data_IF_919550044942
#
_entry.id   IF_919550044942
#
_cell.length_a   1.000
_cell.length_b   1.000
_cell.length_c   1.000
_cell.angle_alpha   90.00
_cell.angle_beta   90.00
_cell.angle_gamma   90.00
#
_symmetry.space_group_name_H-M   'P 1'
#
loop_
_entity.id
_entity.type
_entity.pdbx_description
1 polymer ?
#
# COMPACT_ATOMS: atom_id res chain seq x y z
N UNK A 1 -58.94 -37.41 67.92
CA UNK A 1 -58.08 -36.38 68.83
C UNK A 1 -57.27 -35.32 67.93
N UNK A 2 -58.22 -34.45 67.80
CA UNK A 2 -58.49 -33.15 68.73
C UNK A 2 -57.15 -32.18 67.75
N UNK A 3 -58.13 -30.99 67.19
CA UNK A 3 -58.55 -29.86 67.76
C UNK A 3 -56.97 -28.89 68.53
N UNK A 4 -56.96 -27.93 67.81
CA UNK A 4 -57.64 -26.48 67.45
C UNK A 4 -56.61 -25.30 67.50
N UNK A 5 -56.67 -24.53 66.52
CA UNK A 5 -56.97 -22.97 67.15
C UNK A 5 -56.06 -22.17 66.22
N UNK A 6 -57.12 -21.17 66.06
CA UNK A 6 -56.34 -19.98 65.73
C UNK A 6 -55.29 -19.57 64.86
N UNK A 7 -55.81 -18.21 63.90
CA UNK A 7 -56.99 -17.20 63.49
C UNK A 7 -56.76 -16.38 62.44
N UNK A 8 -57.57 -15.81 62.43
CA UNK A 8 -58.01 -14.56 61.28
C UNK A 8 -56.23 -13.52 61.11
N UNK A 9 -55.84 -13.19 60.08
CA UNK A 9 -56.09 -11.70 59.31
C UNK A 9 -55.37 -11.48 57.88
N UNK A 10 -56.00 -11.22 57.63
CA UNK A 10 -55.38 -10.64 56.39
C UNK A 10 -56.87 -10.15 55.43
N UNK A 11 -57.10 -9.03 55.46
CA UNK A 11 -58.60 -8.37 54.54
C UNK A 11 -58.04 -8.24 52.73
N UNK A 12 -58.88 -8.17 52.36
CA UNK A 12 -58.91 -7.12 51.28
C UNK A 12 -57.72 -7.60 50.26
N UNK A 13 -57.84 -8.00 49.06
CA UNK A 13 -57.61 -7.18 47.71
C UNK A 13 -57.98 -8.28 46.29
N UNK A 14 -59.20 -7.93 46.19
CA UNK A 14 -59.74 -8.50 44.73
C UNK A 14 -58.99 -7.82 43.83
N UNK A 15 -58.18 -9.17 43.50
CA UNK A 15 -57.22 -8.46 41.85
C UNK A 15 -58.78 -9.37 41.03
N UNK A 16 -59.59 -7.62 40.42
CA UNK A 16 -60.14 -7.87 39.19
C UNK A 16 -59.34 -8.58 38.21
N UNK A 17 -60.05 -9.18 37.59
CA UNK A 17 -59.24 -10.35 35.91
C UNK A 17 -59.42 -9.32 35.24
N UNK A 18 -58.03 -9.34 35.18
CA UNK A 18 -57.59 -8.09 33.86
C UNK A 18 -57.85 -9.05 32.36
N UNK A 19 -58.54 -9.04 32.31
CA UNK A 19 -59.14 -9.92 30.30
C UNK A 19 -57.87 -9.24 29.49
N UNK A 20 -57.53 -9.87 29.55
CA UNK A 20 -56.32 -9.13 28.25
C UNK A 20 -57.05 -9.08 27.06
N UNK A 21 -57.13 -7.76 27.05
CA UNK A 21 -57.84 -7.29 25.57
C UNK A 21 -56.89 -7.96 24.20
N UNK A 22 -57.68 -8.93 23.17
CA UNK A 22 -57.02 -9.41 22.11
C UNK A 22 -56.32 -8.35 21.56
N UNK A 23 -54.90 -8.02 21.10
CA UNK A 23 -53.88 -7.67 20.03
C UNK A 23 -54.74 -7.89 18.99
N UNK A 24 -55.94 -6.56 18.17
CA UNK A 24 -55.96 -7.40 16.84
C UNK A 24 -54.72 -7.03 16.36
N UNK A 25 -54.95 -8.68 15.60
CA UNK A 25 -53.46 -8.89 14.76
C UNK A 25 -54.15 -7.38 13.28
N UNK A 26 -53.68 -6.80 13.53
CA UNK A 26 -54.06 -5.70 12.28
C UNK A 26 -52.81 -6.12 11.42
N UNK A 27 -52.47 -7.12 10.26
CA UNK A 27 -51.88 -7.05 9.36
C UNK A 27 -50.83 -5.90 9.18
N UNK A 28 -50.05 -5.78 9.24
CA UNK A 28 -48.94 -4.67 9.17
C UNK A 28 -48.89 -4.54 7.00
N UNK A 29 -49.84 -4.73 7.06
CA UNK A 29 -50.16 -4.41 5.30
C UNK A 29 -49.05 -2.84 4.51
N UNK A 30 -48.06 -3.10 3.50
CA UNK A 30 -47.34 -2.96 2.79
C UNK A 30 -47.76 -1.53 2.46
N UNK A 31 -48.04 -0.18 2.53
CA UNK A 31 -48.87 0.69 1.70
C UNK A 31 -48.81 0.56 0.18
N UNK A 32 -50.19 0.63 -0.16
CA UNK A 32 -49.99 0.01 -1.65
C UNK A 32 -48.88 0.27 -2.94
N UNK A 33 -48.41 1.75 -2.36
CA UNK A 33 -47.19 2.10 -3.26
C UNK A 33 -46.23 1.14 -2.63
N UNK A 34 -45.82 1.08 -1.79
CA UNK A 34 -44.63 0.32 -1.57
C UNK A 34 -44.67 -1.01 -1.96
N UNK A 35 -46.13 -1.26 -1.60
CA UNK A 35 -45.94 -2.96 -2.38
C UNK A 35 -46.15 -3.12 -4.05
N UNK A 36 -46.47 -2.20 -4.84
CA UNK A 36 -46.76 -1.73 -6.24
C UNK A 36 -45.05 -1.35 -6.52
N UNK A 37 -44.52 -0.96 -5.60
CA UNK A 37 -42.99 -0.68 -5.98
C UNK A 37 -42.16 -1.84 -5.88
N UNK A 38 -41.81 -2.42 -4.97
CA UNK A 38 -41.60 -3.90 -4.20
C UNK A 38 -42.40 -5.02 -5.62
N UNK A 39 -43.08 -5.20 -6.19
CA UNK A 39 -43.55 -5.47 -7.56
C UNK A 39 -43.16 -5.91 -8.57
N UNK A 40 -42.68 -4.08 -9.04
CA UNK A 40 -41.89 -3.68 -10.19
C UNK A 40 -40.36 -4.05 -9.99
N UNK A 41 -39.92 -3.74 -8.44
CA UNK A 41 -38.41 -4.35 -8.61
C UNK A 41 -37.93 -5.65 -8.82
N UNK A 42 -39.01 -6.68 -8.34
CA UNK A 42 -38.93 -7.81 -8.27
C UNK A 42 -39.32 -8.45 -9.60
N UNK A 43 -40.39 -7.89 -10.62
CA UNK A 43 -40.59 -8.04 -11.85
C UNK A 43 -39.34 -7.71 -13.18
N UNK A 44 -38.81 -6.67 -12.52
CA UNK A 44 -37.33 -6.36 -13.15
C UNK A 44 -36.17 -7.46 -12.61
N UNK A 45 -36.25 -7.61 -11.69
CA UNK A 45 -35.28 -9.17 -10.95
C UNK A 45 -35.41 -10.35 -11.89
N UNK A 46 -36.59 -10.70 -12.06
CA UNK A 46 -36.85 -11.80 -12.77
C UNK A 46 -36.70 -11.46 -14.22
N UNK A 47 -37.02 -10.71 -14.83
CA UNK A 47 -36.37 -10.20 -16.37
C UNK A 47 -35.01 -10.15 -16.82
N UNK A 48 -34.13 -9.77 -15.51
CA UNK A 48 -33.02 -10.44 -15.52
C UNK A 48 -31.91 -11.33 -15.02
N UNK A 49 -33.07 -12.25 -14.00
CA UNK A 49 -32.18 -13.43 -13.31
C UNK A 49 -31.63 -14.47 -14.68
N UNK A 50 -32.01 -14.51 -15.23
CA UNK A 50 -31.61 -15.29 -16.50
C UNK A 50 -30.57 -15.08 -17.11
N UNK A 51 -29.78 -13.65 -16.76
CA UNK A 51 -28.45 -13.13 -17.41
C UNK A 51 -27.53 -13.75 -16.00
N UNK A 52 -28.26 -13.78 -15.15
CA UNK A 52 -27.30 -14.22 -13.87
C UNK A 52 -27.37 -13.22 -12.37
N UNK A 53 -27.58 -12.94 -11.49
CA UNK A 53 -27.72 -12.83 -10.54
C UNK A 53 -26.85 -11.35 -10.36
N UNK A 54 -26.03 -11.13 -10.90
CA UNK A 54 -24.95 -9.90 -11.00
C UNK A 54 -25.71 -8.71 -12.46
N UNK A 55 -26.31 -9.36 -13.26
CA UNK A 55 -26.99 -8.92 -14.34
C UNK A 55 -28.68 -8.18 -13.76
N UNK A 56 -28.73 -9.00 -12.95
CA UNK A 56 -30.39 -8.84 -12.07
C UNK A 56 -29.81 -7.60 -10.72
N UNK A 57 -29.07 -7.67 -9.77
CA UNK A 57 -28.22 -6.67 -9.57
C UNK A 57 -28.47 -5.28 -10.08
N UNK A 58 -27.62 -5.32 -10.75
CA UNK A 58 -27.06 -4.22 -11.64
C UNK A 58 -28.46 -3.19 -12.24
N UNK A 59 -29.44 -4.11 -13.11
CA UNK A 59 -30.67 -3.48 -13.29
C UNK A 59 -31.48 -2.69 -12.22
N UNK A 60 -31.75 -3.48 -11.15
CA UNK A 60 -32.64 -3.43 -10.02
C UNK A 60 -31.64 -1.16 -9.25
N UNK A 61 -30.14 -1.89 -9.38
CA UNK A 61 -29.08 -1.00 -8.80
C UNK A 61 -29.41 0.71 -9.37
N UNK A 62 -29.31 0.30 -10.65
CA UNK A 62 -29.23 1.41 -11.58
C UNK A 62 -30.72 2.62 -11.30
N UNK A 63 -31.96 1.78 -10.99
CA UNK A 63 -33.08 2.24 -10.55
C UNK A 63 -33.30 2.61 -9.56
N UNK A 64 -32.62 2.42 -8.48
CA UNK A 64 -32.80 2.97 -7.10
C UNK A 64 -31.77 4.31 -7.44
N UNK A 65 -30.28 4.34 -8.01
CA UNK A 65 -29.93 5.45 -8.26
C UNK A 65 -30.91 5.93 -8.89
N UNK A 66 -31.57 6.02 -9.86
CA UNK A 66 -32.36 7.14 -10.38
C UNK A 66 -33.38 7.84 -9.33
N UNK A 67 -33.94 6.71 -8.62
CA UNK A 67 -34.85 6.97 -7.44
C UNK A 67 -34.14 8.36 -6.23
N UNK A 68 -33.27 7.96 -5.97
CA UNK A 68 -32.17 8.44 -5.48
C UNK A 68 -32.32 10.16 -5.73
N UNK A 69 -32.29 10.37 -6.97
CA UNK A 69 -31.69 11.44 -7.59
C UNK A 69 -32.85 12.12 -7.62
N UNK A 70 -33.92 11.41 -7.94
CA UNK A 70 -35.63 11.90 -8.11
C UNK A 70 -35.92 12.28 -6.21
N UNK A 71 -35.53 11.85 -5.54
CA UNK A 71 -35.67 11.99 -4.43
C UNK A 71 -34.96 13.42 -3.94
N UNK A 72 -33.52 13.02 -4.16
CA UNK A 72 -32.55 15.20 -3.67
C UNK A 72 -33.18 16.23 -4.56
N UNK A 73 -34.13 15.53 -6.02
CA UNK A 73 -34.28 16.55 -6.64
C UNK A 73 -35.39 17.31 -6.27
N UNK A 74 -36.29 16.32 -5.82
CA UNK A 74 -37.78 16.82 -5.03
C UNK A 74 -37.63 17.39 -3.71
N UNK A 75 -36.40 17.23 -2.92
CA UNK A 75 -35.84 17.81 -1.38
C UNK A 75 -35.55 19.23 -2.25
N UNK A 76 -34.68 19.40 -3.37
CA UNK A 76 -34.64 20.77 -4.21
C UNK A 76 -35.40 21.74 -4.55
N UNK A 77 -36.56 20.83 -5.16
CA UNK A 77 -37.23 21.82 -6.22
C UNK A 77 -38.97 21.55 -6.03
N UNK A 78 -38.91 20.64 -4.95
CA UNK A 78 -40.54 20.60 -4.59
C UNK A 78 -40.89 19.42 -5.40
N UNK A 79 -42.08 18.72 -4.78
CA UNK A 79 -43.04 17.55 -5.66
C UNK A 79 -43.26 18.24 -6.69
N UNK A 80 -43.31 16.77 -7.82
CA UNK A 80 -43.32 17.14 -9.34
C UNK A 80 -44.80 17.82 -9.43
N UNK A 81 -45.34 18.65 -10.30
CA UNK A 81 -46.31 19.01 -10.58
C UNK A 81 -47.27 19.99 -9.98
N UNK A 82 -46.80 20.38 -8.86
CA UNK A 82 -47.12 21.32 -7.20
C UNK A 82 -46.68 22.92 -7.93
N UNK A 83 -47.80 23.56 -7.31
CA UNK A 83 -46.91 25.19 -7.60
C UNK A 83 -46.38 25.27 -5.86
N UNK A 84 -45.33 25.67 -6.04
CA UNK A 84 -44.49 26.34 -5.02
C UNK A 84 -44.08 27.71 -5.30
N UNK A 85 -44.39 28.52 -4.56
CA UNK A 85 -44.33 30.20 -4.43
C UNK A 85 -42.86 30.58 -3.60
N UNK A 86 -42.00 29.78 -2.84
CA UNK A 86 -41.14 30.03 -2.11
C UNK A 86 -39.93 29.30 -2.65
N UNK A 87 -40.10 28.67 -3.91
CA UNK A 87 -38.95 27.53 -4.64
C UNK A 87 -37.94 28.03 -4.77
N UNK A 88 -37.01 27.56 -4.13
CA UNK A 88 -35.17 27.81 -4.31
C UNK A 88 -35.40 27.47 -5.93
N UNK A 89 -35.28 26.34 -6.38
CA UNK A 89 -35.19 25.16 -7.11
C UNK A 89 -35.99 25.05 -8.16
N UNK A 90 -35.87 24.95 -9.61
CA UNK A 90 -36.36 24.37 -10.77
C UNK A 90 -36.19 23.43 -11.27
N UNK A 91 -37.06 22.33 -11.90
CA UNK A 91 -36.59 21.15 -12.69
C UNK A 91 -36.10 21.75 -14.41
N UNK A 92 -35.22 21.03 -15.07
CA UNK A 92 -34.52 21.79 -16.08
C UNK A 92 -34.28 20.63 -17.09
N UNK A 93 -35.19 19.27 -16.77
CA UNK A 93 -35.32 18.18 -17.76
C UNK A 93 -34.34 16.99 -17.26
N UNK A 94 -33.67 16.54 -18.03
CA UNK A 94 -32.55 15.57 -18.05
C UNK A 94 -31.12 15.88 -18.85
N UNK A 95 -30.30 14.77 -18.69
CA UNK A 95 -29.08 15.25 -19.52
C UNK A 95 -28.49 13.53 -19.46
N UNK A 96 -27.42 13.48 -20.96
CA UNK A 96 -27.22 12.40 -21.02
C UNK A 96 -25.60 12.37 -19.98
N UNK A 97 -25.50 11.08 -19.33
CA UNK A 97 -24.72 11.02 -18.08
C UNK A 97 -23.90 9.98 -18.32
N UNK A 98 -23.41 9.71 -17.12
CA UNK A 98 -22.97 7.87 -16.84
C UNK A 98 -22.32 8.10 -15.15
N UNK A 99 -22.43 6.54 -14.93
CA UNK A 99 -21.93 6.27 -13.57
C UNK A 99 -20.99 5.09 -13.49
N UNK A 100 -20.23 4.68 -12.65
CA UNK A 100 -19.40 4.14 -12.38
C UNK A 100 -19.70 2.71 -12.23
N UNK A 101 -19.61 2.29 -12.68
CA UNK A 101 -19.99 0.21 -12.56
C UNK A 101 -18.84 -0.39 -12.58
N UNK A 102 -17.97 -1.03 -11.21
CA UNK A 102 -16.74 -1.42 -11.55
C UNK A 102 -15.76 -1.04 -12.82
N UNK A 103 -15.14 -1.98 -13.31
CA UNK A 103 -14.53 -1.13 -14.33
C UNK A 103 -14.70 -0.51 -15.70
N UNK A 104 -16.37 -0.62 -15.63
CA UNK A 104 -16.60 0.48 -16.73
C UNK A 104 -17.43 1.54 -16.12
N UNK A 105 -18.00 2.36 -17.64
CA UNK A 105 -18.81 3.59 -17.35
C UNK A 105 -20.31 2.96 -18.34
N UNK A 106 -21.19 3.29 -17.30
CA UNK A 106 -22.65 2.68 -17.44
C UNK A 106 -23.43 3.96 -17.84
N UNK A 107 -23.93 4.27 -18.75
CA UNK A 107 -24.86 5.50 -19.78
C UNK A 107 -26.33 5.71 -18.59
N UNK A 108 -26.35 7.28 -18.26
CA UNK A 108 -27.87 7.15 -17.63
C UNK A 108 -28.02 8.73 -17.96
N UNK A 109 -29.53 8.61 -17.51
CA UNK A 109 -29.88 9.95 -17.17
C UNK A 109 -30.07 10.58 -16.33
N UNK A 110 -29.55 12.06 -16.23
CA UNK A 110 -29.31 12.57 -15.09
C UNK A 110 -30.64 13.50 -14.60
N UNK A 111 -30.85 13.76 -13.52
CA UNK A 111 -31.86 15.02 -13.85
C UNK A 111 -31.19 16.38 -13.70
N UNK A 112 -32.07 17.56 -13.98
CA UNK A 112 -31.40 18.58 -13.92
C UNK A 112 -31.98 19.61 -13.31
N UNK A 113 -31.53 20.10 -12.49
CA UNK A 113 -31.81 21.15 -11.52
C UNK A 113 -31.32 22.46 -11.91
N UNK A 114 -32.19 23.44 -11.06
CA UNK A 114 -31.30 24.83 -11.41
C UNK A 114 -31.85 25.73 -10.30
N UNK A 115 -31.04 26.74 -9.86
CA UNK A 115 -31.46 27.84 -9.21
C UNK A 115 -32.53 28.60 -9.58
N UNK A 116 -33.64 29.25 -8.88
CA UNK A 116 -34.45 29.81 -9.52
C UNK A 116 -34.30 31.42 -9.85
N UNK A 117 -33.06 31.94 -9.09
CA UNK A 117 -32.84 33.31 -9.24
C UNK A 117 -31.66 33.96 -10.41
N UNK A 118 -30.84 32.77 -10.14
CA UNK A 118 -29.36 33.08 -11.36
C UNK A 118 -29.33 31.51 -12.44
N UNK A 119 -30.43 30.90 -12.27
CA UNK A 119 -30.47 29.45 -13.27
C UNK A 119 -29.18 28.75 -13.07
N UNK A 120 -28.29 29.06 -12.27
CA UNK A 120 -27.06 27.92 -11.86
C UNK A 120 -27.61 26.53 -11.88
N UNK A 121 -26.87 25.65 -12.37
CA UNK A 121 -27.25 24.26 -12.42
C UNK A 121 -26.48 23.73 -10.81
N UNK A 122 -27.72 23.35 -10.46
CA UNK A 122 -27.35 22.46 -9.25
C UNK A 122 -26.63 21.57 -9.15
N UNK A 123 -25.71 20.86 -8.04
CA UNK A 123 -25.34 19.44 -8.62
C UNK A 123 -25.60 18.38 -7.72
N UNK A 124 -26.34 17.20 -8.26
CA UNK A 124 -26.76 16.29 -7.24
C UNK A 124 -25.59 15.42 -6.57
N UNK A 125 -25.57 15.29 -5.24
CA UNK A 125 -24.45 14.69 -4.26
C UNK A 125 -24.60 13.21 -4.56
N UNK A 126 -26.13 12.44 -5.05
CA UNK A 126 -26.10 11.32 -5.03
C UNK A 126 -26.07 11.08 -6.61
N UNK A 127 -25.25 11.74 -7.41
CA UNK A 127 -25.39 11.38 -8.87
C UNK A 127 -23.15 11.61 -8.74
N UNK A 128 -23.06 13.21 -8.33
CA UNK A 128 -21.45 12.92 -7.92
C UNK A 128 -20.48 11.84 -7.31
N UNK A 129 -21.21 11.24 -6.07
CA UNK A 129 -20.42 9.75 -5.74
C UNK A 129 -20.35 8.52 -6.77
N UNK A 130 -22.25 8.55 -7.32
CA UNK A 130 -22.13 7.57 -8.63
C UNK A 130 -21.18 7.76 -9.78
N UNK A 131 -20.84 8.92 -10.57
CA UNK A 131 -19.84 9.25 -11.15
C UNK A 131 -18.33 8.99 -10.32
N UNK A 132 -18.05 8.93 -9.55
CA UNK A 132 -16.73 8.97 -8.87
C UNK A 132 -15.80 7.80 -9.43
N UNK A 133 -14.75 8.78 -9.81
CA UNK A 133 -14.06 8.04 -11.14
C UNK A 133 -12.74 7.10 -10.48
N UNK A 134 -12.87 7.33 -8.79
CA UNK A 134 -11.61 6.41 -8.16
C UNK A 134 -11.99 4.95 -8.43
N UNK A 135 -12.98 4.42 -7.84
CA UNK A 135 -13.22 2.91 -7.94
C UNK A 135 -12.80 2.62 -9.50
N UNK A 136 -13.25 3.36 -10.70
CA UNK A 136 -12.77 2.74 -11.74
C UNK A 136 -11.16 2.54 -12.15
N UNK A 137 -10.82 3.63 -11.39
CA UNK A 137 -9.25 3.68 -11.45
C UNK A 137 -8.60 2.80 -10.83
N UNK A 138 -9.39 2.25 -9.41
CA UNK A 138 -8.42 1.58 -8.88
C UNK A 138 -8.49 -0.21 -9.34
N UNK A 139 -9.95 -0.41 -9.78
CA UNK A 139 -10.25 -1.82 -10.13
C UNK A 139 -9.42 -2.01 -11.53
N UNK A 140 -8.81 -0.78 -12.56
CA UNK A 140 -8.06 -0.66 -13.55
C UNK A 140 -6.58 -1.38 -13.43
N UNK A 141 -5.77 -0.56 -12.55
CA UNK A 141 -4.68 -0.61 -11.64
C UNK A 141 -4.14 -2.18 -11.53
N UNK A 142 -5.25 -2.14 -10.43
CA UNK A 142 -5.35 -3.73 -9.92
C UNK A 142 -5.77 -5.20 -10.78
N UNK A 143 -6.34 -4.62 -11.62
CA UNK A 143 -6.45 -5.57 -12.85
C UNK A 143 -5.09 -5.70 -14.01
N UNK A 144 -4.72 -4.54 -14.12
CA UNK A 144 -3.53 -4.26 -15.10
C UNK A 144 -1.89 -4.83 -14.58
N UNK A 145 -1.71 -4.50 -12.94
CA UNK A 145 -0.97 -5.43 -12.03
C UNK A 145 -1.23 -6.47 -11.87
N UNK A 146 -2.19 -7.55 -11.68
CA UNK A 146 -2.49 -8.61 -12.23
C UNK A 146 -2.23 -9.47 -13.37
N UNK A 147 -1.57 -8.48 -14.21
CA UNK A 147 -1.10 -9.31 -15.60
C UNK A 147 -2.01 -8.97 -16.67
N UNK A 148 -3.32 -8.30 -16.60
CA UNK A 148 -3.59 -8.16 -17.83
C UNK A 148 -3.43 -7.15 -18.78
N UNK A 149 -3.07 -7.18 -19.56
CA UNK A 149 -2.96 -5.71 -20.85
C UNK A 149 -4.33 -5.63 -21.02
N UNK A 150 -4.13 -3.74 -21.34
CA UNK A 150 -4.87 -3.38 -21.94
C UNK A 150 -5.90 -3.35 -22.75
N UNK A 151 -5.58 -4.26 -23.30
CA UNK A 151 -6.43 -5.26 -24.77
C UNK A 151 -7.49 -6.38 -23.84
N UNK A 152 -7.01 -6.80 -23.24
CA UNK A 152 -7.75 -7.67 -22.53
C UNK A 152 -8.50 -7.90 -21.61
N UNK A 153 -8.44 -6.05 -20.73
CA UNK A 153 -9.11 -5.73 -19.51
C UNK A 153 -10.98 -6.22 -19.86
N UNK A 154 -11.16 -5.94 -20.93
CA UNK A 154 -13.03 -6.33 -20.71
C UNK A 154 -12.72 -7.83 -20.60
N UNK A 155 -12.23 -8.92 -20.93
CA UNK A 155 -12.18 -10.22 -20.26
C UNK A 155 -11.82 -10.26 -18.91
N UNK A 156 -11.90 -9.24 -18.06
CA UNK A 156 -11.55 -9.27 -16.33
C UNK A 156 -12.96 -8.32 -15.75
N UNK A 157 -13.92 -7.77 -16.68
CA UNK A 157 -15.12 -7.48 -16.09
C UNK A 157 -16.31 -8.54 -15.92
N UNK A 158 -16.78 -8.36 -15.40
CA UNK A 158 -18.19 -9.25 -14.46
C UNK A 158 -19.17 -8.95 -15.02
N UNK A 159 -19.83 -10.09 -15.85
CA UNK A 159 -20.84 -10.15 -16.41
C UNK A 159 -22.56 -8.86 -15.70
N UNK A 160 -22.70 -8.35 -16.52
CA UNK A 160 -23.59 -7.40 -16.29
C UNK A 160 -24.94 -6.97 -16.34
N UNK A 161 -25.39 -7.62 -17.81
CA UNK A 161 -25.86 -8.30 -18.59
C UNK A 161 -25.59 -7.27 -19.62
N UNK A 162 -26.71 -8.44 -21.04
CA UNK A 162 -26.16 -7.83 -22.44
C UNK A 162 -26.50 -6.40 -22.58
N UNK A 163 -27.50 -6.02 -22.07
CA UNK A 163 -28.23 -4.53 -22.33
C UNK A 163 -27.18 -2.98 -21.84
N UNK A 164 -26.73 -3.52 -20.95
CA UNK A 164 -26.05 -2.63 -20.25
C UNK A 164 -24.29 -2.80 -20.75
N UNK A 165 -23.68 -4.30 -21.12
CA UNK A 165 -22.52 -4.38 -21.84
C UNK A 165 -22.22 -3.50 -23.26
N UNK A 166 -23.85 -3.47 -23.44
CA UNK A 166 -23.66 -3.44 -25.17
C UNK A 166 -23.51 -1.45 -25.49
N UNK A 167 -23.75 -0.79 -23.90
CA UNK A 167 -24.12 0.77 -23.79
C UNK A 167 -22.60 1.30 -23.11
N UNK A 168 -21.71 0.43 -22.43
CA UNK A 168 -20.87 0.89 -21.66
C UNK A 168 -19.31 1.23 -21.97
N UNK A 169 -19.20 2.25 -21.41
CA UNK A 169 -18.23 2.73 -22.02
C UNK A 169 -16.72 2.88 -20.90
N UNK A 170 -15.50 3.13 -21.45
CA UNK A 170 -14.55 3.79 -20.83
C UNK A 170 -13.45 2.06 -20.67
N UNK A 171 -13.88 1.37 -21.36
CA UNK A 171 -12.89 -0.08 -21.54
C UNK A 171 -12.39 -0.37 -22.67
N UNK A 172 -11.92 0.83 -23.44
CA UNK A 172 -11.20 1.01 -24.76
C UNK A 172 -9.53 0.53 -24.11
N UNK A 173 -9.03 0.29 -24.88
CA UNK A 173 -7.58 0.08 -24.63
C UNK A 173 -7.03 1.42 -24.38
N UNK A 174 -7.20 2.69 -25.47
CA UNK A 174 -6.52 3.87 -25.12
C UNK A 174 -7.24 4.67 -23.76
N UNK A 175 -8.66 3.97 -23.53
CA UNK A 175 -9.12 4.83 -21.80
C UNK A 175 -8.66 3.89 -21.08
N UNK A 176 -8.25 3.03 -20.83
CA UNK A 176 -7.64 2.08 -19.55
C UNK A 176 -6.05 2.28 -19.74
N UNK A 177 -5.68 3.17 -20.99
CA UNK A 177 -3.88 3.54 -20.34
C UNK A 177 -3.71 4.77 -20.16
N UNK A 178 -5.02 5.57 -20.60
CA UNK A 178 -4.67 6.80 -19.94
C UNK A 178 -5.38 6.72 -18.57
N UNK A 179 -6.12 6.02 -17.79
CA UNK A 179 -6.66 5.96 -16.83
C UNK A 179 -5.46 5.05 -15.97
N UNK A 180 -5.12 4.33 -16.39
CA UNK A 180 -3.79 3.82 -15.66
C UNK A 180 -2.50 4.98 -15.49
N UNK A 181 -2.09 5.39 -16.35
CA UNK A 181 -1.28 6.41 -16.23
C UNK A 181 -1.32 7.55 -15.86
N UNK A 182 -2.33 7.80 -15.73
CA UNK A 182 -2.85 8.98 -14.71
C UNK A 182 -2.81 8.61 -12.91
N UNK A 183 -3.56 7.34 -12.99
CA UNK A 183 -3.81 6.54 -11.46
C UNK A 183 -2.16 6.36 -11.30
N UNK A 184 -1.57 5.54 -12.14
CA UNK A 184 -0.34 5.60 -11.44
C UNK A 184 1.17 6.69 -11.45
N UNK A 185 0.40 7.69 -11.52
CA UNK A 185 1.26 9.36 -12.15
C UNK A 185 1.26 9.46 -10.11
N UNK A 186 -0.11 9.57 -9.83
CA UNK A 186 -1.01 9.87 -8.18
C UNK A 186 -0.15 9.35 -7.94
N UNK A 187 -0.09 7.83 -7.40
CA UNK A 187 0.63 7.05 -6.86
C UNK A 187 1.88 7.04 -6.38
N UNK A 188 2.67 7.52 -7.74
CA UNK A 188 4.19 8.01 -7.71
C UNK A 188 4.00 9.13 -7.09
N UNK A 189 3.49 10.19 -7.07
CA UNK A 189 3.63 11.69 -6.15
C UNK A 189 3.14 11.24 -4.71
N UNK A 190 2.24 10.38 -4.72
CA UNK A 190 1.53 10.44 -3.38
C UNK A 190 2.77 9.33 -2.63
N UNK A 191 3.64 8.56 -2.97
CA UNK A 191 4.80 7.76 -2.52
C UNK A 191 5.91 8.70 -2.25
N UNK A 192 6.19 9.54 -3.08
CA UNK A 192 7.45 10.75 -3.40
C UNK A 192 7.05 11.88 -2.53
N UNK A 193 5.80 12.14 -1.99
CA UNK A 193 5.32 13.32 -1.02
C UNK A 193 5.03 12.74 0.44
N UNK A 194 4.75 11.94 0.65
CA UNK A 194 4.43 11.13 2.21
C UNK A 194 5.88 11.77 3.06
N UNK A 195 5.34 12.29 3.98
CA UNK A 195 5.84 13.47 5.40
C UNK A 195 6.69 11.64 5.98
N UNK A 196 7.53 11.92 6.53
CA UNK A 196 8.33 10.84 6.88
C UNK A 196 8.74 11.02 8.87
N UNK A 197 8.18 11.58 9.44
CA UNK A 197 8.62 12.35 10.75
C UNK A 197 7.57 11.82 11.79
N UNK A 198 6.24 11.22 11.04
CA UNK A 198 5.36 10.67 12.14
C UNK A 198 5.86 9.28 11.99
N UNK A 199 6.93 8.44 11.95
CA UNK A 199 7.33 7.20 12.19
C UNK A 199 8.25 7.19 12.97
N UNK A 200 8.67 6.75 14.01
CA UNK A 200 9.92 5.92 14.37
C UNK A 200 10.74 4.98 13.65
N UNK A 201 12.08 5.66 12.39
CA UNK A 201 12.18 4.47 11.49
C UNK A 201 13.55 3.20 12.67
N UNK A 202 13.84 2.17 12.15
CA UNK A 202 14.69 1.62 12.75
C UNK A 202 16.05 0.71 11.94
N UNK A 203 15.39 0.25 10.71
CA UNK A 203 16.00 -0.10 9.29
C UNK A 203 15.32 0.43 8.27
N UNK A 204 16.97 0.73 7.09
CA UNK A 204 16.26 1.02 5.97
C UNK A 204 17.71 0.32 4.94
N UNK A 205 16.04 -0.38 4.02
CA UNK A 205 17.17 -1.17 2.86
C UNK A 205 16.84 -0.58 2.16
N UNK A 206 17.99 -0.22 1.40
CA UNK A 206 18.46 0.70 -0.13
C UNK A 206 19.23 -0.60 -0.70
N UNK A 207 18.29 -0.44 -1.96
CA UNK A 207 18.81 -1.47 -2.93
C UNK A 207 18.69 -1.11 -4.76
N UNK A 208 19.42 -0.91 -5.38
CA UNK A 208 19.66 -1.12 -6.66
C UNK A 208 19.40 -1.47 -8.00
N UNK A 209 18.30 -1.88 -9.09
CA UNK A 209 17.87 -2.64 -9.62
C UNK A 209 17.50 -2.33 -11.03
N UNK A 210 18.46 -3.06 -12.36
CA UNK A 210 17.26 -2.30 -13.30
C UNK A 210 15.72 -2.68 -13.97
N UNK A 211 15.52 -2.14 -14.63
CA UNK A 211 14.15 -1.93 -14.52
C UNK A 211 13.92 -1.13 -16.41
N UNK A 212 13.66 -2.25 -16.97
CA UNK A 212 13.47 -2.10 -18.56
C UNK A 212 14.80 -1.47 -18.71
N UNK A 213 15.01 -0.75 -18.91
CA UNK A 213 16.86 -0.08 -19.99
C UNK A 213 17.04 1.10 -18.84
N UNK A 214 16.22 1.05 -17.70
CA UNK A 214 17.07 2.03 -16.30
C UNK A 214 17.32 1.72 -15.70
N UNK A 215 18.20 2.33 -14.86
CA UNK A 215 18.50 2.01 -13.23
C UNK A 215 17.62 2.66 -12.45
N UNK A 216 17.28 1.78 -11.70
CA UNK A 216 16.46 2.24 -10.11
C UNK A 216 16.90 1.97 -8.93
N UNK A 217 17.09 2.86 -8.10
CA UNK A 217 17.26 2.54 -6.51
C UNK A 217 15.94 3.09 -5.49
N UNK A 218 15.70 1.54 -5.02
CA UNK A 218 14.48 1.72 -4.23
C UNK A 218 14.75 1.60 -3.02
N UNK A 219 14.21 2.94 -1.78
CA UNK A 219 14.00 2.37 -0.35
C UNK A 219 12.92 2.27 0.60
N UNK A 220 13.14 1.17 1.60
CA UNK A 220 12.00 0.24 2.01
C UNK A 220 12.60 0.57 3.21
N UNK A 221 11.83 1.60 4.46
CA UNK A 221 12.17 1.57 5.20
C UNK A 221 10.91 0.55 6.54
N UNK A 222 11.32 0.21 7.42
CA UNK A 222 11.19 -0.39 8.43
C UNK A 222 10.64 0.82 9.90
N UNK A 223 9.55 0.10 10.65
CA UNK A 223 9.44 1.38 11.81
C UNK A 223 9.60 0.37 12.89
N UNK A 224 9.07 1.18 14.31
CA UNK A 224 9.60 0.92 15.19
C UNK A 224 8.87 -0.99 15.59
N UNK A 225 7.57 -0.88 15.24
CA UNK A 225 7.17 -2.01 15.37
C UNK A 225 7.14 -2.86 14.50
N UNK A 226 8.08 -3.09 13.44
CA UNK A 226 7.96 -3.91 12.28
C UNK A 226 7.92 -3.40 11.53
N UNK A 227 6.62 -2.85 11.14
CA UNK A 227 5.94 -2.80 9.77
C UNK A 227 7.31 -2.85 8.44
N UNK A 228 7.18 -2.78 7.49
CA UNK A 228 7.97 -2.66 6.44
C UNK A 228 6.78 -1.40 5.38
N UNK A 229 7.75 -0.12 5.12
CA UNK A 229 6.68 0.86 4.50
C UNK A 229 8.00 1.05 3.38
N UNK A 230 7.42 0.68 1.68
CA UNK A 230 7.88 1.80 0.70
C UNK A 230 8.02 3.05 0.63
N UNK A 231 9.13 4.02 0.69
CA UNK A 231 9.43 4.93 0.72
C UNK A 231 10.10 5.88 -0.40
N UNK A 232 10.65 5.81 -1.34
CA UNK A 232 10.70 6.12 -2.20
C UNK A 232 11.66 5.46 -3.51
N UNK A 233 11.70 5.89 -4.99
CA UNK A 233 12.12 5.18 -5.74
C UNK A 233 12.82 6.57 -6.58
N UNK A 234 13.94 6.04 -7.02
CA UNK A 234 14.44 7.21 -7.91
C UNK A 234 15.28 6.80 -9.09
N UNK A 235 15.03 7.13 -10.03
CA UNK A 235 15.71 6.98 -11.62
C UNK A 235 16.57 7.35 -11.99
N UNK A 236 17.70 7.05 -12.76
CA UNK A 236 18.76 7.54 -13.41
C UNK A 236 19.11 6.07 -14.09
N UNK A 237 20.75 6.57 -15.15
CA UNK A 237 21.24 6.01 -16.31
C UNK A 237 22.31 4.63 -15.66
N UNK A 238 22.91 5.27 -14.69
CA UNK A 238 23.64 4.32 -13.77
C UNK A 238 23.57 4.48 -12.06
N UNK A 239 23.98 3.69 -11.08
CA UNK A 239 24.01 3.53 -10.00
C UNK A 239 24.90 4.29 -9.48
N UNK A 240 24.86 6.00 -9.88
CA UNK A 240 25.77 7.09 -9.62
C UNK A 240 25.47 7.87 -8.22
N UNK A 241 26.69 8.87 -7.47
CA UNK A 241 26.73 9.15 -6.53
C UNK A 241 25.71 10.10 -6.66
N UNK A 242 25.07 10.73 -7.96
CA UNK A 242 24.36 11.95 -8.37
C UNK A 242 22.94 11.53 -7.82
N UNK A 243 22.44 10.06 -8.57
CA UNK A 243 21.21 9.48 -8.13
C UNK A 243 21.12 8.67 -6.75
N UNK A 244 21.94 8.30 -6.05
CA UNK A 244 22.48 8.30 -4.63
C UNK A 244 21.59 9.27 -3.80
N UNK A 245 22.51 10.45 -3.90
CA UNK A 245 22.02 11.36 -3.10
C UNK A 245 21.29 12.12 -3.41
N UNK A 246 20.40 12.34 -4.58
CA UNK A 246 18.99 12.74 -4.78
C UNK A 246 17.80 11.81 -4.36
N UNK A 247 18.05 10.35 -3.79
CA UNK A 247 17.41 9.58 -3.17
C UNK A 247 17.69 10.21 -1.36
N UNK A 248 18.71 10.01 -1.02
CA UNK A 248 18.55 10.24 0.48
C UNK A 248 18.39 11.81 0.51
N UNK A 249 18.52 12.89 0.51
CA UNK A 249 18.75 13.99 0.31
C UNK A 249 16.94 14.01 0.23
N UNK A 250 16.06 13.53 -0.77
CA UNK A 250 14.58 13.51 -0.64
C UNK A 250 13.95 12.71 0.90
N UNK A 251 14.46 11.69 1.75
CA UNK A 251 14.37 11.24 2.42
C UNK A 251 14.40 11.62 3.94
N UNK A 252 15.34 12.75 3.39
CA UNK A 252 16.04 13.72 4.67
C UNK A 252 14.83 14.89 4.62
N UNK A 253 14.35 15.45 3.02
CA UNK A 253 13.98 16.41 3.10
C UNK A 253 12.40 16.45 3.33
N UNK A 254 12.20 15.12 3.07
CA UNK A 254 10.39 14.55 4.20
C UNK A 254 10.91 14.24 5.22
N UNK A 255 11.79 14.43 6.02
CA UNK A 255 11.62 14.12 7.77
C UNK A 255 11.79 12.91 8.41
N UNK A 256 13.17 12.08 7.24
CA UNK A 256 13.35 11.08 7.58
C UNK A 256 14.16 11.31 9.31
N UNK A 257 14.08 11.14 10.20
CA UNK A 257 14.33 10.79 11.66
C UNK A 257 15.31 10.20 11.79
N UNK A 258 16.59 10.00 11.65
CA UNK A 258 17.77 9.58 12.46
C UNK A 258 18.36 9.62 13.48
N UNK A 259 18.00 11.05 14.15
CA UNK A 259 18.94 10.94 15.32
C UNK A 259 19.20 9.96 16.38
N UNK A 260 17.53 9.01 16.45
CA UNK A 260 18.03 7.96 17.24
C UNK A 260 18.82 6.40 16.77
N UNK A 261 19.36 6.61 15.83
CA UNK A 261 20.09 5.90 14.92
C UNK A 261 19.04 4.94 14.19
N UNK A 262 19.69 4.56 12.92
CA UNK A 262 19.33 4.02 12.02
C UNK A 262 20.24 2.78 11.08
N UNK A 263 19.73 1.84 10.83
CA UNK A 263 20.25 0.69 10.31
C UNK A 263 20.02 0.71 9.07
N UNK A 264 21.33 1.28 8.23
CA UNK A 264 20.95 1.44 6.54
C UNK A 264 21.84 -0.32 5.95
N UNK A 265 20.74 -1.09 6.04
CA UNK A 265 20.83 -1.98 4.95
C UNK A 265 21.60 -1.72 3.27
N UNK A 266 22.48 -2.32 3.10
CA UNK A 266 22.72 -2.45 1.44
C UNK A 266 23.49 -3.30 0.69
N UNK A 267 23.91 -3.78 -0.32
CA UNK A 267 24.00 -4.39 -1.69
C UNK A 267 26.04 -4.33 -1.29
N UNK A 268 26.58 -3.12 -1.20
CA UNK A 268 27.54 -2.49 -0.99
C UNK A 268 28.29 -1.41 -2.41
N UNK A 269 27.25 -1.12 -2.70
CA UNK A 269 27.77 -0.12 -3.42
C UNK A 269 28.19 1.18 -3.53
N UNK A 270 29.25 1.56 -3.92
CA UNK A 270 30.41 2.55 -3.49
C UNK A 270 29.40 3.98 -2.82
N UNK A 271 28.68 4.26 -3.79
CA UNK A 271 27.14 5.18 -3.68
C UNK A 271 26.78 5.47 -2.60
N UNK A 272 26.36 4.01 -2.30
CA UNK A 272 24.88 4.46 -1.38
C UNK A 272 26.38 4.49 -0.03
N UNK A 273 27.16 3.55 -0.03
CA UNK A 273 28.64 3.62 1.32
C UNK A 273 29.09 5.07 2.08
N UNK A 274 28.98 5.56 0.81
CA UNK A 274 29.91 6.71 1.11
C UNK A 274 28.72 8.19 1.28
N UNK A 275 27.41 8.01 0.36
CA UNK A 275 26.39 8.71 0.40
C UNK A 275 25.56 9.01 1.55
N UNK A 276 25.04 7.78 2.62
CA UNK A 276 24.52 7.45 3.57
C UNK A 276 25.11 8.33 5.00
N UNK A 277 26.27 8.56 4.97
CA UNK A 277 26.86 9.45 5.80
C UNK A 277 27.32 10.51 5.59
N UNK A 278 27.14 10.98 4.36
CA UNK A 278 27.49 12.12 3.91
C UNK A 278 26.14 12.95 4.00
N UNK A 279 24.84 12.44 3.89
CA UNK A 279 23.55 12.74 4.39
C UNK A 279 23.16 12.69 5.49
N UNK A 280 22.88 11.89 6.39
CA UNK A 280 22.89 11.74 7.43
C UNK A 280 23.83 11.44 9.08
N UNK A 281 24.96 11.51 8.72
CA UNK A 281 25.95 11.75 9.19
C UNK A 281 26.59 10.54 9.89
N UNK A 282 26.66 10.34 11.41
CA UNK A 282 26.97 9.58 11.91
C UNK A 282 25.96 8.87 12.70
N UNK A 283 24.64 9.32 12.78
CA UNK A 283 23.60 8.49 13.26
C UNK A 283 23.07 6.95 11.70
N UNK A 284 23.68 7.12 10.70
CA UNK A 284 23.08 6.40 9.72
C UNK A 284 24.15 5.14 10.05
N UNK A 285 23.95 4.09 10.49
CA UNK A 285 24.59 2.83 10.93
C UNK A 285 24.61 1.51 9.93
N UNK A 286 25.72 1.60 8.78
CA UNK A 286 25.83 1.03 7.92
C UNK A 286 25.94 -0.15 8.05
N UNK A 287 25.25 -1.63 7.54
CA UNK A 287 25.72 -2.88 7.41
C UNK A 287 25.18 -3.05 6.48
N UNK A 288 26.31 -4.20 5.21
CA UNK A 288 26.44 -4.30 3.88
C UNK A 288 25.79 -6.11 4.10
N UNK A 289 25.15 -6.06 3.28
CA UNK A 289 24.42 -7.67 2.64
C UNK A 289 25.26 -8.78 2.68
N UNK A 290 25.28 -9.65 3.28
CA UNK A 290 26.22 -11.04 3.61
C UNK A 290 25.83 -11.89 2.34
N UNK A 291 25.06 -12.22 1.65
CA UNK A 291 24.43 -12.53 0.80
C UNK A 291 25.53 -11.69 -0.71
N UNK A 292 24.93 -10.62 -0.95
CA UNK A 292 25.78 -9.84 -1.73
C UNK A 292 26.95 -10.03 -1.86
N UNK A 293 28.05 -10.05 -1.06
CA UNK A 293 29.43 -9.98 -0.34
C UNK A 293 29.66 -11.58 -0.71
N UNK A 294 29.07 -12.80 -0.23
CA UNK A 294 29.10 -13.79 -0.55
C UNK A 294 29.41 -14.01 -2.29
N UNK A 295 27.93 -13.37 -2.67
CA UNK A 295 28.64 -13.50 -4.22
C UNK A 295 29.74 -12.86 -4.79
N UNK A 296 29.98 -11.90 -4.05
CA UNK A 296 31.06 -10.91 -5.17
C UNK A 296 32.04 -11.56 -4.66
N UNK A 297 32.22 -12.53 -3.39
CA UNK A 297 33.82 -13.06 -3.16
C UNK A 297 34.29 -14.49 -4.12
N UNK A 298 32.51 -15.20 -4.62
CA UNK A 298 32.73 -16.39 -5.06
C UNK A 298 32.81 -15.59 -6.38
N UNK A 299 32.58 -14.80 -7.08
CA UNK A 299 32.56 -14.99 -8.66
C UNK A 299 34.20 -14.92 -9.21
N UNK A 300 34.93 -14.69 -7.94
CA UNK A 300 36.54 -14.63 -8.02
C UNK A 300 37.05 -15.53 -8.45
N UNK A 301 36.81 -16.32 -8.01
CA UNK A 301 36.82 -18.25 -7.39
C UNK A 301 36.85 -19.37 -8.51
N UNK A 302 37.29 -20.35 -9.14
CA UNK A 302 36.88 -21.76 -9.68
C UNK A 302 35.68 -21.65 -8.69
N UNK A 303 35.20 -23.06 -9.77
CA UNK A 303 34.14 -23.53 -8.75
C UNK A 303 34.31 -24.78 -7.75
N UNK A 304 35.55 -25.40 -7.73
CA UNK A 304 35.88 -26.40 -7.04
C UNK A 304 36.33 -25.53 -5.90
N UNK A 305 36.70 -24.25 -5.55
CA UNK A 305 36.62 -23.65 -4.15
C UNK A 305 35.42 -23.21 -3.43
N UNK A 306 34.33 -23.46 -4.37
CA UNK A 306 33.00 -22.16 -3.55
C UNK A 306 32.70 -22.97 -2.28
N UNK A 307 32.78 -24.07 -2.44
CA UNK A 307 32.18 -24.83 -1.13
C UNK A 307 32.90 -23.99 -0.01
N UNK A 308 34.14 -24.70 -0.22
CA UNK A 308 35.37 -24.41 0.99
C UNK A 308 35.00 -22.47 1.35
N UNK A 309 35.04 -21.33 0.37
CA UNK A 309 35.11 -20.60 0.49
C UNK A 309 33.81 -19.62 1.25
N UNK A 310 32.94 -20.47 0.88
CA UNK A 310 31.38 -20.28 1.38
C UNK A 310 31.27 -20.51 3.20
N UNK A 311 31.99 -22.45 3.12
CA UNK A 311 31.98 -22.33 4.60
C UNK A 311 32.73 -21.63 5.55
N UNK A 312 34.04 -20.87 4.97
CA UNK A 312 34.80 -20.03 5.88
C UNK A 312 34.05 -18.79 6.33
N UNK A 313 33.32 -17.85 4.96
CA UNK A 313 32.42 -16.72 5.03
C UNK A 313 31.77 -17.17 6.54
N UNK A 314 31.06 -17.58 5.97
CA UNK A 314 29.48 -18.51 7.09
C UNK A 314 29.93 -18.72 8.41
N UNK A 315 31.07 -19.27 8.79
CA UNK A 315 31.79 -19.46 9.97
C UNK A 315 32.56 -18.19 10.70
N UNK A 316 33.12 -17.43 9.52
CA UNK A 316 33.53 -15.98 10.65
C UNK A 316 32.06 -14.84 10.68
N UNK A 317 30.97 -15.19 9.83
CA UNK A 317 29.79 -14.40 10.08
C UNK A 317 29.05 -15.03 11.17
N UNK A 318 29.65 -15.83 11.92
CA UNK A 318 28.66 -16.90 12.87
C UNK A 318 29.03 -16.35 14.32
N UNK A 319 30.46 -15.80 14.45
CA UNK A 319 31.04 -16.06 15.45
C UNK A 319 30.37 -14.51 15.96
N UNK A 320 30.17 -14.99 17.12
CA UNK A 320 29.35 -13.85 18.19
C UNK A 320 30.59 -12.82 18.86
N UNK A 321 31.83 -13.00 18.51
CA UNK A 321 32.45 -11.39 18.55
C UNK A 321 33.25 -11.47 17.36
N UNK A 322 32.77 -9.56 17.89
CA UNK A 322 32.87 -9.29 15.96
C UNK A 322 34.35 -9.00 15.69
N UNK A 323 35.39 -8.90 16.72
CA UNK A 323 36.91 -8.73 16.74
C UNK A 323 37.06 -10.22 16.12
N UNK A 324 36.99 -11.06 16.87
CA UNK A 324 37.49 -12.53 16.34
C UNK A 324 36.69 -12.76 15.23
N UNK A 325 35.28 -12.22 13.95
CA UNK A 325 34.99 -13.11 13.04
C UNK A 325 35.81 -11.70 12.35
N UNK A 326 36.36 -10.61 12.84
CA UNK A 326 37.24 -9.79 11.96
C UNK A 326 38.17 -10.70 11.23
N UNK A 327 39.03 -10.86 12.59
CA UNK A 327 40.27 -11.52 11.93
C UNK A 327 40.22 -13.12 11.49
N UNK A 328 39.39 -13.81 11.04
CA UNK A 328 39.03 -14.85 10.83
C UNK A 328 38.66 -14.55 9.25
N UNK A 329 37.81 -13.71 9.30
CA UNK A 329 37.88 -13.07 7.74
C UNK A 329 38.62 -12.61 7.21
N UNK A 330 39.77 -11.56 7.95
CA UNK A 330 40.87 -11.24 7.06
C UNK A 330 41.71 -12.28 7.15
N UNK A 331 41.89 -13.58 8.13
CA UNK A 331 42.83 -14.96 7.98
C UNK A 331 42.06 -15.55 6.35
N UNK A 332 41.07 -15.69 6.34
CA UNK A 332 40.75 -15.83 4.52
C UNK A 332 41.08 -15.41 3.67
N UNK A 333 41.02 -13.85 3.50
CA UNK A 333 41.66 -13.00 3.15
C UNK A 333 42.77 -13.33 2.54
N UNK A 334 43.47 -13.16 3.48
CA UNK A 334 45.28 -13.53 3.20
C UNK A 334 45.46 -14.65 2.77
N UNK A 335 44.68 -16.03 3.04
CA UNK A 335 45.12 -17.40 2.56
C UNK A 335 44.55 -17.19 0.86
N UNK A 336 43.73 -16.26 0.63
CA UNK A 336 43.23 -16.46 -1.18
C UNK A 336 44.27 -15.38 -1.77
N UNK A 337 44.49 -14.23 -1.07
CA UNK A 337 45.66 -12.97 -2.03
C UNK A 337 46.32 -14.06 -3.11
N UNK A 338 47.03 -14.76 -2.48
CA UNK A 338 48.18 -15.16 -3.70
C UNK A 338 47.82 -15.98 -4.66
N UNK A 339 47.08 -17.02 -4.62
CA UNK A 339 46.32 -17.67 -5.70
C UNK A 339 44.84 -16.47 -6.43
N UNK A 340 44.26 -15.77 -5.44
CA UNK A 340 42.95 -15.49 -5.75
C UNK A 340 42.67 -14.09 -5.63
N UNK A 341 43.90 -12.49 -6.09
CA UNK A 341 43.57 -11.55 -4.83
C UNK A 341 42.85 -10.94 -5.46
N UNK A 342 41.29 -11.08 -6.76
CA UNK A 342 40.71 -10.54 -6.73
C UNK A 342 39.32 -10.89 -5.67
N UNK A 343 39.56 -12.15 -5.39
CA UNK A 343 38.63 -12.47 -4.00
C UNK A 343 39.22 -12.37 -2.73
N UNK A 344 40.37 -12.08 -2.10
CA UNK A 344 41.06 -11.34 -1.53
C UNK A 344 40.75 -9.81 -0.99
N UNK A 345 41.10 -8.82 -2.14
CA UNK A 345 40.51 -7.93 -2.34
C UNK A 345 38.54 -7.09 -1.96
N UNK A 346 38.18 -8.25 -3.32
CA UNK A 346 36.42 -8.12 -2.93
C UNK A 346 36.02 -8.46 -1.45
N UNK A 347 36.44 -9.60 -0.57
CA UNK A 347 36.49 -9.83 0.97
C UNK A 347 36.83 -8.51 1.73
N UNK A 348 37.90 -7.94 1.64
CA UNK A 348 38.39 -6.87 2.61
C UNK A 348 37.25 -5.57 1.85
N UNK A 349 36.91 -5.38 1.14
CA UNK A 349 36.54 -4.18 0.53
C UNK A 349 34.61 -4.03 1.39
N UNK A 350 34.74 -3.28 2.38
CA UNK A 350 33.42 -3.18 2.92
C UNK A 350 33.61 -3.97 3.88
N UNK A 351 34.52 -5.12 4.68
CA UNK A 351 34.42 -6.17 5.71
C UNK A 351 33.49 -5.48 6.70
N UNK A 352 33.92 -4.66 7.32
CA UNK A 352 33.58 -4.15 8.70
C UNK A 352 32.28 -3.73 9.20
N UNK A 353 31.68 -3.63 7.79
CA UNK A 353 30.22 -3.37 7.61
C UNK A 353 29.32 -4.53 7.34
N UNK A 354 29.91 -5.79 6.79
CA UNK A 354 29.71 -6.96 7.32
C UNK A 354 29.26 -7.59 8.75
N UNK A 355 29.91 -6.64 9.98
CA UNK A 355 30.16 -7.28 10.58
C UNK A 355 29.05 -6.20 11.68
N UNK A 356 28.54 -5.45 11.33
CA UNK A 356 27.97 -4.23 11.94
C UNK A 356 26.94 -4.65 12.73
N UNK A 357 26.03 -5.41 12.26
CA UNK A 357 24.65 -6.15 12.82
C UNK A 357 25.63 -7.31 14.18
N UNK A 358 26.70 -8.02 13.99
CA UNK A 358 27.76 -8.70 15.15
C UNK A 358 27.95 -7.93 16.10
N UNK A 359 28.76 -6.42 16.10
CA UNK A 359 28.59 -5.28 16.58
C UNK A 359 27.28 -4.41 17.53
N UNK A 360 26.03 -4.82 17.13
CA UNK A 360 24.99 -4.46 17.84
C UNK A 360 24.43 -5.36 18.48
N UNK A 361 24.37 -6.57 18.34
CA UNK A 361 24.60 -7.73 19.04
C UNK A 361 22.99 -8.33 18.45
N UNK A 362 22.88 -8.11 17.29
CA UNK A 362 21.65 -8.40 16.61
C UNK A 362 22.16 -10.22 15.96
N UNK A 363 21.10 -10.94 16.49
CA UNK A 363 21.14 -12.60 16.97
C UNK A 363 19.21 -13.22 16.30
N UNK A 364 19.46 -14.59 16.28
CA UNK A 364 18.19 -14.72 16.06
C UNK A 364 17.67 -14.30 14.41
N UNK A 365 16.04 -14.23 15.33
CA UNK A 365 15.14 -14.07 13.73
C UNK A 365 15.46 -12.86 13.22
N UNK A 366 15.53 -11.86 13.76
CA UNK A 366 16.23 -10.53 13.24
C UNK A 366 17.51 -10.54 12.66
N UNK A 367 18.48 -11.29 12.82
CA UNK A 367 19.45 -11.09 12.12
C UNK A 367 19.14 -11.51 10.93
N UNK A 368 18.10 -12.73 10.83
CA UNK A 368 18.16 -13.44 9.75
C UNK A 368 17.25 -13.00 8.32
N UNK A 369 16.64 -11.83 9.34
CA UNK A 369 16.30 -10.72 8.53
C UNK A 369 17.43 -9.69 7.38
N UNK A 370 17.93 -8.79 8.66
CA UNK A 370 18.92 -7.78 8.66
C UNK A 370 20.35 -7.94 7.85
N UNK A 371 20.94 -9.10 7.69
CA UNK A 371 22.20 -9.40 7.46
C UNK A 371 21.76 -9.55 5.22
N UNK A 372 20.94 -9.44 5.04
CA UNK A 372 20.49 -9.43 3.59
C UNK A 372 19.65 -8.45 3.31
N UNK A 373 19.44 -8.09 2.26
CA UNK A 373 19.05 -7.06 1.30
C UNK A 373 17.41 -7.62 0.93
N UNK A 374 17.31 -8.99 1.30
CA UNK A 374 15.71 -9.53 0.78
C UNK A 374 14.90 -9.06 1.39
N UNK A 375 14.63 -8.37 1.92
CA UNK A 375 12.74 -7.29 2.42
C UNK A 375 12.86 -6.18 1.10
N UNK A 376 13.54 -5.82 0.53
CA UNK A 376 13.71 -4.20 -0.46
C UNK A 376 13.51 -5.64 -1.78
N UNK A 377 14.73 -6.91 -1.44
CA UNK A 377 14.55 -7.46 -3.44
C UNK A 377 13.40 -8.48 -3.37
N UNK A 378 12.92 -8.75 -2.24
CA UNK A 378 10.96 -9.36 -2.39
C UNK A 378 10.35 -8.43 -3.04
N UNK A 379 10.09 -6.91 -2.74
CA UNK A 379 9.38 -6.20 -3.38
C UNK A 379 9.65 -5.70 -4.40
N UNK A 380 10.79 -5.66 -4.80
CA UNK A 380 11.64 -5.53 -6.61
C UNK A 380 11.02 -6.77 -7.03
N UNK A 381 10.97 -7.70 -6.57
CA UNK A 381 10.96 -8.98 -7.44
C UNK A 381 8.93 -9.02 -7.85
N UNK A 382 8.22 -8.40 -7.44
CA UNK A 382 6.66 -7.93 -7.11
C UNK A 382 6.54 -6.98 -8.16
N UNK A 383 7.44 -5.89 -8.13
CA UNK A 383 7.69 -4.59 -9.17
C UNK A 383 7.68 -5.32 -10.71
N UNK A 384 8.72 -5.83 -10.52
CA UNK A 384 9.29 -6.69 -11.80
C UNK A 384 7.86 -7.83 -12.66
N UNK A 385 7.60 -8.51 -11.52
CA UNK A 385 6.07 -9.34 -11.73
C UNK A 385 4.78 -8.19 -12.25
N UNK A 386 4.55 -7.48 -11.57
CA UNK A 386 3.02 -6.63 -12.17
C UNK A 386 3.77 -6.00 -13.58
N UNK A 387 4.82 -5.57 -14.11
CA UNK A 387 5.67 -4.96 -14.90
C UNK A 387 5.81 -6.13 -15.72
N UNK A 388 5.77 -7.80 -15.91
CA UNK A 388 6.22 -8.72 -16.58
C UNK A 388 5.66 -8.51 -18.03
N UNK A 389 4.47 -7.74 -18.46
CA UNK A 389 3.41 -7.97 -19.53
C UNK A 389 4.11 -6.13 -20.31
N UNK A 390 4.93 -5.75 -19.60
CA UNK A 390 5.50 -4.19 -20.01
C UNK A 390 6.74 -4.58 -21.40
N UNK A 391 6.69 -4.71 -22.65
CA UNK A 391 7.81 -4.88 -23.27
C UNK A 391 8.36 -4.10 -23.71
N UNK A 392 7.74 -2.29 -23.81
CA UNK A 392 8.46 -1.26 -24.60
C UNK A 392 8.34 -0.18 -23.62
N UNK A 393 9.25 -0.01 -22.55
CA UNK A 393 9.37 1.49 -22.20
C UNK A 393 9.57 2.70 -22.39
N UNK A 394 9.45 3.74 -22.49
CA UNK A 394 9.32 5.05 -23.31
C UNK A 394 10.29 6.08 -22.59
N UNK A 395 10.10 5.90 -21.38
CA UNK A 395 11.01 7.06 -20.85
C UNK A 395 11.00 6.52 -19.25
N UNK A 396 11.76 7.64 -18.28
CA UNK A 396 11.88 7.15 -17.12
C UNK A 396 10.62 7.59 -16.16
N UNK A 397 10.21 8.53 -16.59
CA UNK A 397 8.30 8.59 -16.00
C UNK A 397 8.01 7.37 -15.70
N UNK A 398 7.61 6.86 -16.92
CA UNK A 398 7.18 5.71 -17.30
C UNK A 398 7.88 4.33 -16.19
N UNK A 399 9.06 4.44 -15.92
CA UNK A 399 9.55 3.60 -15.18
C UNK A 399 9.26 3.70 -13.64
N UNK A 400 9.35 5.05 -13.34
CA UNK A 400 9.06 5.24 -11.89
C UNK A 400 7.69 5.01 -11.47
N UNK A 401 6.77 4.87 -12.38
CA UNK A 401 5.15 5.14 -12.32
C UNK A 401 4.75 3.61 -11.96
N UNK A 402 5.54 2.95 -13.06
CA UNK A 402 5.48 1.56 -12.81
C UNK A 402 6.19 1.00 -11.11
N UNK A 403 6.99 1.45 -10.80
CA UNK A 403 7.61 0.84 -9.45
C UNK A 403 6.41 1.89 -8.51
N UNK A 404 6.27 2.60 -8.29
CA UNK A 404 5.67 3.10 -7.44
C UNK A 404 4.62 2.46 -6.75
N UNK A 405 3.43 1.77 -8.30
CA UNK A 405 2.27 0.98 -7.64
C UNK A 405 2.94 -0.82 -7.61
N UNK A 406 3.53 -0.76 -8.44
CA UNK A 406 4.18 -2.10 -7.41
C UNK A 406 4.64 -2.02 -6.50
N UNK A 407 5.39 -1.41 -6.00
CA UNK A 407 5.51 -0.92 -4.59
C UNK A 407 4.53 -0.87 -3.66
N UNK A 408 3.25 0.33 -4.42
CA UNK A 408 2.27 -0.07 -3.30
C UNK A 408 1.14 -1.43 -3.53
N UNK A 409 1.57 -1.97 -4.29
CA UNK A 409 0.83 -2.91 -4.28
C UNK A 409 1.67 -4.04 -3.14
N UNK A 410 3.13 -4.29 -3.48
CA UNK A 410 3.56 -4.76 -2.63
C UNK A 410 3.54 -4.79 -1.06
N UNK A 411 3.55 -3.19 -0.35
CA UNK A 411 3.11 -3.08 0.83
C UNK A 411 2.06 -3.80 1.33
N UNK A 412 0.70 -3.93 0.55
CA UNK A 412 -0.43 -4.85 0.93
C UNK A 412 -0.25 -6.18 1.81
N UNK A 413 0.68 -6.80 0.78
CA UNK A 413 1.44 -8.04 0.85
C UNK A 413 2.15 -8.23 2.07
N UNK A 414 2.67 -7.07 2.74
CA UNK A 414 3.92 -7.09 3.66
C UNK A 414 3.21 -7.47 4.64
N UNK A 415 4.29 -8.46 5.75
CA UNK A 415 4.00 -9.03 7.25
C UNK A 415 5.05 -7.78 8.06
N UNK A 416 5.05 -8.00 9.27
CA UNK A 416 5.88 -7.58 9.89
C UNK A 416 7.33 -8.02 9.68
N UNK A 417 8.50 -7.37 9.85
CA UNK A 417 9.42 -8.34 9.98
C UNK A 417 10.04 -8.85 10.55
N UNK A 418 10.66 -10.19 10.01
CA UNK A 418 10.98 -11.27 11.38
C UNK A 418 12.24 -10.59 12.37
N UNK A 419 11.61 -11.39 13.64
CA UNK A 419 12.30 -10.89 14.74
C UNK A 419 11.95 -9.58 15.18
N UNK A 420 10.89 -8.91 14.57
CA UNK A 420 10.03 -7.50 15.48
C UNK A 420 10.14 -7.45 16.61
N UNK A 421 9.73 -8.26 17.43
CA UNK A 421 10.64 -8.08 18.89
C UNK A 421 11.70 -8.22 19.43
N UNK A 422 12.84 -8.10 18.44
CA UNK A 422 13.86 -7.58 19.15
C UNK A 422 14.38 -6.41 18.41
N UNK A 423 13.14 -5.49 17.59
CA UNK A 423 13.85 -4.62 17.89
C UNK A 423 13.84 -3.00 18.20
N UNK A 424 12.96 -3.25 19.68
CA UNK A 424 13.51 -2.28 20.96
C UNK A 424 14.87 -2.51 21.38
N UNK A 425 15.40 -3.54 21.19
CA UNK A 425 17.38 -3.51 21.42
C UNK A 425 17.96 -3.14 20.49
N UNK A 426 17.50 -3.70 19.43
CA UNK A 426 18.04 -3.07 18.04
C UNK A 426 18.51 -1.49 18.11
N UNK A 427 17.29 -0.84 18.37
CA UNK A 427 17.00 0.80 18.19
C UNK A 427 17.79 0.86 19.43
N UNK A 428 17.98 0.54 20.78
CA UNK A 428 18.72 0.81 22.17
C UNK A 428 20.38 0.98 21.30
N UNK A 429 20.80 -0.24 20.90
CA UNK A 429 21.82 -0.75 20.38
C UNK A 429 22.16 0.69 19.43
N UNK A 430 21.17 0.90 18.61
CA UNK A 430 21.74 1.90 17.49
C UNK A 430 22.03 3.52 18.31
N UNK A 431 20.73 3.86 19.22
CA UNK A 431 21.31 4.78 20.12
C UNK A 431 22.44 4.74 20.90
N UNK A 432 22.80 3.87 21.04
CA UNK A 432 24.26 3.59 21.94
C UNK A 432 25.00 4.35 20.94
N UNK A 433 25.08 3.41 19.87
CA UNK A 433 26.33 3.53 19.01
C UNK A 433 26.51 4.94 18.62
N UNK A 434 25.60 5.73 18.38
CA UNK A 434 25.30 7.18 18.17
C UNK A 434 25.79 8.06 19.01
N UNK A 435 25.50 7.61 20.09
CA UNK A 435 25.59 8.90 21.17
C UNK A 435 27.05 8.79 21.67
N UNK A 436 27.77 7.39 21.89
CA UNK A 436 29.19 7.26 22.64
C UNK A 436 30.30 7.72 22.02
N UNK A 437 30.15 8.57 21.15
CA UNK A 437 31.71 9.15 19.90
C UNK A 437 31.67 10.62 21.02
N UNK A 438 32.78 10.54 21.89
CA UNK A 438 33.27 11.37 22.44
C UNK A 438 33.63 12.49 21.69
N UNK A 439 32.75 14.10 21.85
CA UNK A 439 33.55 14.78 21.17
C UNK A 439 34.65 15.13 21.19
N UNK A 440 35.35 15.52 20.48
CA UNK A 440 36.90 15.44 20.05
C UNK A 440 37.02 17.27 20.01
N UNK A 441 36.83 17.25 21.29
CA UNK A 441 37.50 18.80 21.67
C UNK A 441 38.50 19.00 21.02
N UNK A 442 38.35 20.09 20.62
CA UNK A 442 39.60 20.97 19.77
C UNK A 442 40.61 21.37 20.86
N UNK A 443 41.48 20.99 20.41
CA UNK A 443 42.63 21.47 21.84
C UNK A 443 42.77 23.39 21.71
N UNK A 444 42.22 23.92 22.72
CA UNK A 444 42.43 25.23 23.23
C UNK A 444 44.06 25.54 23.05
N UNK A 445 44.68 26.15 21.91
CA UNK A 445 45.71 27.06 21.72
C UNK A 445 45.65 27.75 22.69
N UNK A 446 46.05 28.04 24.23
CA UNK A 446 46.16 29.25 24.53
C UNK A 446 47.19 30.20 24.00
N UNK A 447 47.05 31.38 23.42
CA UNK A 447 47.81 32.62 23.30
C UNK A 447 48.68 33.06 24.42
#
# INVERSE_FOLDING_TARGET
MTDKHMDENNAGREVGERRLAPVEDMPMVLPANLAGEVDELTGRFAEHIGEGLMAASVAIGLDVLGQMMQTEVAGLAGPKGRHDADRTHVRHGTEAGSVVLGGRKVPIRRPRVRAAGDASEATLETYQVAHAEDLLAEHMVGAILAGLSTRRYGAALEPVGAAVEAEATGTSKSSVSRRFVNATADQFVSLMSRRLDDERWVIMFIDGFTFGDHMLVAALGVTADGTKVPLAVAEGTTENKVLVTRLLADLQDRGLDVTGGVLFVVDGSKALTKGIPTVFGDNAVIHRCRVHKERNVIGHLPDAEHVWVRRKLRQGWANPDPAAAHTELEALARALERKHPGAAASLREGLAETLTVTRLGVDGALLKTVFSTNPVESMIEIIREHASNVKRWRDGEMTLRWAAAGMESARSQFRRVKGYRQLPQLAAALKAATTDKPELAEPRITA
#
